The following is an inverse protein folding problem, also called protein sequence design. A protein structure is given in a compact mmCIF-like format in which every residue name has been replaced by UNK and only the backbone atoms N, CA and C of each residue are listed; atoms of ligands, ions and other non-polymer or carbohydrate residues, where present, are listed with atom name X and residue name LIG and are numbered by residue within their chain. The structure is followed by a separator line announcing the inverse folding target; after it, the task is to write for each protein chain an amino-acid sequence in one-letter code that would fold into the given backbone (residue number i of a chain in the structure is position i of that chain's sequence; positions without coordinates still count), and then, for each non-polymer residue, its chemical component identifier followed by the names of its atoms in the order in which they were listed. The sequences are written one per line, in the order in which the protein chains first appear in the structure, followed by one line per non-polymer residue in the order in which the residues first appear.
data_IF_653219243509
#
_entry.id   IF_653219243509
#
_cell.length_a   1.000
_cell.length_b   1.000
_cell.length_c   1.000
_cell.angle_alpha   90.00
_cell.angle_beta   90.00
_cell.angle_gamma   90.00
#
_symmetry.space_group_name_H-M   'P 1'
#
loop_
_entity.id
_entity.type
_entity.pdbx_description
1 polymer ?
#
# COMPACT_ATOMS: atom_id res chain seq x y z
N UNK A 1 12.67 43.45 -25.61
CA UNK A 1 12.44 42.46 -25.89
C UNK A 1 13.42 41.43 -24.96
N UNK A 2 14.31 41.53 -24.02
CA UNK A 2 15.08 40.92 -22.83
C UNK A 2 14.42 40.57 -22.05
N UNK A 3 13.30 41.37 -21.45
CA UNK A 3 12.70 41.42 -20.05
C UNK A 3 11.16 40.49 -20.56
N UNK A 4 10.90 40.08 -21.13
CA UNK A 4 10.02 38.98 -21.11
C UNK A 4 10.36 37.24 -21.22
N UNK A 5 11.59 37.19 -21.67
CA UNK A 5 12.04 35.30 -21.19
C UNK A 5 11.93 35.48 -20.19
N UNK A 6 12.45 36.21 -19.07
CA UNK A 6 12.67 35.89 -17.38
C UNK A 6 11.71 35.13 -16.56
N UNK A 7 10.46 36.27 -17.51
CA UNK A 7 8.72 36.13 -16.83
C UNK A 7 8.34 34.42 -16.99
N UNK A 8 8.39 34.12 -18.06
CA UNK A 8 8.49 32.73 -18.56
C UNK A 8 8.91 31.34 -17.91
N UNK A 9 10.25 31.76 -17.86
CA UNK A 9 10.86 31.00 -17.07
C UNK A 9 11.00 31.11 -15.53
N UNK A 10 10.33 31.76 -15.04
CA UNK A 10 9.92 31.89 -13.93
C UNK A 10 8.54 30.97 -13.32
N UNK A 11 7.71 30.72 -14.22
CA UNK A 11 6.45 29.96 -14.43
C UNK A 11 7.07 28.46 -14.23
N UNK A 12 7.55 28.13 -15.12
CA UNK A 12 7.87 26.89 -15.24
C UNK A 12 8.85 26.66 -14.09
N UNK A 13 9.19 27.20 -12.92
CA UNK A 13 9.75 26.10 -12.00
C UNK A 13 8.68 26.20 -10.78
N UNK A 14 7.35 26.36 -10.82
CA UNK A 14 6.44 25.83 -10.13
C UNK A 14 5.51 24.95 -10.38
N UNK A 15 5.66 24.34 -11.76
CA UNK A 15 5.09 23.58 -11.72
C UNK A 15 5.16 21.76 -11.41
N UNK A 16 6.58 21.97 -10.34
CA UNK A 16 6.60 20.86 -9.58
C UNK A 16 6.84 20.70 -8.32
N UNK A 17 5.22 20.85 -7.69
CA UNK A 17 4.65 20.92 -6.41
C UNK A 17 4.49 19.06 -6.44
N UNK A 18 6.08 18.82 -5.46
CA UNK A 18 6.08 17.38 -5.27
C UNK A 18 4.45 17.55 -4.39
N UNK A 19 3.65 16.37 -4.76
CA UNK A 19 2.47 16.24 -3.65
C UNK A 19 3.25 15.73 -2.75
N UNK A 20 3.62 16.45 -1.12
CA UNK A 20 4.03 15.94 -0.32
C UNK A 20 3.29 14.50 0.75
N UNK A 21 3.96 13.20 0.07
CA UNK A 21 2.95 12.23 0.82
C UNK A 21 2.78 12.71 2.64
N UNK A 22 2.09 11.93 3.05
CA UNK A 22 1.94 11.60 4.51
C UNK A 22 2.27 10.27 4.90
N UNK A 23 2.70 10.34 5.70
CA UNK A 23 3.11 8.99 6.70
C UNK A 23 2.24 8.87 7.46
N UNK A 24 1.09 7.36 7.54
CA UNK A 24 0.72 6.54 8.19
C UNK A 24 1.14 5.23 8.82
N UNK A 25 1.19 5.44 10.29
CA UNK A 25 1.61 4.32 11.40
C UNK A 25 0.90 3.59 11.85
N UNK A 26 0.91 2.06 11.15
CA UNK A 26 0.09 1.22 11.92
C UNK A 26 1.13 0.16 12.88
N UNK A 27 1.11 0.40 14.35
CA UNK A 27 2.32 -0.42 15.03
C UNK A 27 3.87 0.24 14.35
N UNK A 28 4.68 -0.27 13.99
CA UNK A 28 5.46 -0.58 13.51
C UNK A 28 5.73 -0.44 12.08
N UNK A 29 4.76 -0.43 11.37
CA UNK A 29 4.33 -0.11 9.91
C UNK A 29 4.09 0.87 9.35
N UNK A 30 4.96 1.66 8.25
CA UNK A 30 4.65 2.92 7.74
C UNK A 30 4.26 2.58 6.29
N UNK A 31 2.98 3.79 6.21
CA UNK A 31 2.85 3.51 4.88
C UNK A 31 2.64 5.19 4.37
N UNK A 32 3.11 5.36 3.17
CA UNK A 32 3.10 7.08 2.44
C UNK A 32 1.43 7.03 1.67
N UNK A 33 0.80 7.65 1.54
CA UNK A 33 -0.38 8.24 1.47
C UNK A 33 -0.56 9.43 0.70
N UNK A 34 -0.48 9.69 -0.45
CA UNK A 34 -0.89 11.21 -1.23
C UNK A 34 -1.27 12.02 -0.67
N UNK A 35 -1.23 13.18 -0.18
CA UNK A 35 -1.50 14.17 0.39
C UNK A 35 -3.02 14.63 -0.41
N UNK A 36 -3.27 14.30 -1.37
CA UNK A 36 -4.63 14.93 -1.74
C UNK A 36 -5.74 13.72 -1.44
N UNK A 37 -5.59 12.35 -1.25
CA UNK A 37 -6.11 11.33 -1.02
C UNK A 37 -6.90 11.16 0.82
N UNK A 38 -8.04 11.46 0.20
CA UNK A 38 -8.76 11.71 1.45
C UNK A 38 -9.38 10.41 1.98
N UNK A 39 -8.52 9.86 3.66
CA UNK A 39 -8.64 8.88 4.08
C UNK A 39 -9.57 9.26 5.26
N UNK A 40 -10.47 7.95 5.78
CA UNK A 40 -10.73 7.53 7.12
C UNK A 40 -10.30 6.16 7.76
N UNK A 41 -9.59 6.45 8.81
CA UNK A 41 -8.91 5.23 9.44
C UNK A 41 -9.90 4.95 10.48
N UNK A 42 -10.25 3.76 11.17
CA UNK A 42 -10.39 2.99 12.09
C UNK A 42 -10.33 1.92 12.49
N UNK A 43 -9.91 2.15 13.81
CA UNK A 43 -9.11 1.22 14.62
C UNK A 43 -10.37 0.60 15.22
N UNK A 44 -10.06 -1.28 14.61
CA UNK A 44 -10.76 -2.07 15.51
C UNK A 44 -10.65 -2.73 16.44
N UNK A 45 -9.24 -3.49 16.40
CA UNK A 45 -8.75 -4.07 17.72
C UNK A 45 -7.29 -3.62 17.40
N UNK A 46 -6.45 -3.46 18.51
CA UNK A 46 -5.11 -3.44 18.75
C UNK A 46 -3.79 -3.62 17.25
N UNK A 47 -4.59 -4.68 16.59
CA UNK A 47 -3.52 -5.15 15.29
C UNK A 47 -4.35 -5.27 14.38
N UNK A 48 -5.28 -4.62 14.48
CA UNK A 48 -6.56 -4.15 12.71
C UNK A 48 -6.39 -2.36 12.80
N UNK A 49 -6.76 -2.46 11.66
CA UNK A 49 -7.15 -0.84 11.21
C UNK A 49 -7.68 -1.14 9.73
N UNK A 50 -8.83 -0.65 9.23
CA UNK A 50 -9.24 0.06 8.17
C UNK A 50 -8.66 1.36 7.65
N UNK A 51 -7.91 1.23 6.16
CA UNK A 51 -7.67 2.98 5.92
C UNK A 51 -9.19 3.11 4.78
N UNK A 52 -10.30 3.82 4.91
CA UNK A 52 -11.28 3.61 4.36
C UNK A 52 -11.04 5.42 3.36
N UNK A 53 -11.42 5.11 1.81
CA UNK A 53 -11.39 5.68 0.96
C UNK A 53 -13.04 6.00 0.53
N UNK A 54 -13.26 6.70 -0.68
CA UNK A 54 -14.42 6.81 -1.77
C UNK A 54 -14.51 5.52 -1.92
N UNK A 55 -15.60 4.51 -1.42
CA UNK A 55 -16.41 3.06 -1.99
C UNK A 55 -14.79 2.47 -2.16
N UNK A 56 -13.72 2.06 -1.31
CA UNK A 56 -12.70 1.11 -1.19
C UNK A 56 -12.35 1.00 0.16
N UNK A 57 -11.57 0.25 0.73
CA UNK A 57 -11.01 -0.01 2.11
C UNK A 57 -9.23 -0.42 1.95
N UNK A 58 -8.42 -0.07 2.61
CA UNK A 58 -7.24 -0.91 2.81
C UNK A 58 -6.89 -1.69 4.09
N UNK A 59 -7.36 -3.29 4.33
CA UNK A 59 -7.23 -3.65 5.89
C UNK A 59 -5.55 -3.49 5.86
N UNK A 60 -6.11 -3.93 7.27
CA UNK A 60 -4.26 -3.73 7.52
C UNK A 60 -4.48 -4.68 8.41
N UNK A 61 -3.53 -5.70 8.70
CA UNK A 61 -3.44 -6.63 10.09
C UNK A 61 -1.87 -6.58 10.49
N UNK A 62 -1.75 -6.89 11.63
CA UNK A 62 -0.78 -7.65 12.24
C UNK A 62 -1.00 -9.14 12.87
N UNK A 63 -0.44 -9.77 12.53
CA UNK A 63 -0.40 -11.43 12.58
C UNK A 63 0.54 -11.95 13.63
N UNK A 64 0.70 -13.19 14.16
CA UNK A 64 1.90 -13.70 15.12
C UNK A 64 2.19 -14.50 13.97
N UNK A 65 3.47 -14.91 13.44
CA UNK A 65 4.19 -16.23 12.88
C UNK A 65 3.85 -17.21 14.02
N UNK A 66 3.25 -17.57 14.18
CA UNK A 66 3.14 -18.80 15.25
C UNK A 66 3.99 -19.81 15.00
N UNK A 67 4.26 -20.47 13.95
CA UNK A 67 4.92 -21.62 13.58
C UNK A 67 6.61 -21.07 13.15
N UNK A 68 6.91 -19.89 13.58
CA UNK A 68 8.35 -19.28 13.09
C UNK A 68 9.18 -19.89 11.79
N UNK A 69 7.58 -19.64 10.74
CA UNK A 69 7.64 -20.15 9.14
C UNK A 69 8.96 -18.16 8.75
N UNK A 70 9.79 -19.36 7.95
CA UNK A 70 10.64 -18.30 7.34
C UNK A 70 9.66 -17.30 6.15
N UNK A 71 9.91 -16.41 5.74
CA UNK A 71 9.47 -15.32 4.73
C UNK A 71 8.63 -16.05 3.81
N UNK A 72 9.58 -16.90 3.20
CA UNK A 72 9.20 -17.89 1.63
C UNK A 72 7.98 -18.67 1.84
N UNK A 73 8.39 -19.41 3.08
CA UNK A 73 7.12 -20.25 3.76
C UNK A 73 5.96 -19.79 4.18
N UNK A 74 5.62 -18.67 4.63
CA UNK A 74 4.84 -17.83 4.91
C UNK A 74 3.77 -17.09 3.98
N UNK A 75 5.13 -16.95 2.99
CA UNK A 75 4.61 -16.36 1.54
C UNK A 75 3.39 -17.19 0.72
N UNK A 76 4.39 -18.35 0.99
CA UNK A 76 3.79 -19.73 -0.08
C UNK A 76 2.54 -20.40 0.74
N UNK A 77 2.08 -20.28 2.26
CA UNK A 77 0.53 -20.33 3.05
C UNK A 77 -0.12 -19.32 2.35
N UNK A 78 0.40 -17.79 2.84
CA UNK A 78 -0.72 -16.36 1.99
C UNK A 78 -0.93 -17.01 0.59
N UNK A 79 -0.76 -17.07 0.01
CA UNK A 79 -0.76 -17.41 -1.99
C UNK A 79 -1.53 -18.38 -2.06
N UNK A 80 -2.13 -19.36 -0.73
CA UNK A 80 -2.99 -20.44 -1.10
C UNK A 80 -4.13 -20.57 0.44
N UNK A 81 -4.25 -19.18 0.63
CA UNK A 81 -5.26 -18.27 1.46
C UNK A 81 -6.53 -18.31 0.43
N UNK A 82 -7.97 -18.12 0.53
CA UNK A 82 -8.65 -17.79 -0.36
C UNK A 82 -9.07 -16.73 -1.10
N UNK A 83 -8.35 -16.01 -0.42
CA UNK A 83 -8.15 -14.58 -1.80
C UNK A 83 -7.47 -14.39 -2.99
N UNK A 84 -6.61 -15.75 -3.10
CA UNK A 84 -5.85 -15.49 -4.46
C UNK A 84 -6.11 -17.34 -5.04
N UNK A 85 -7.53 -17.96 -4.87
CA UNK A 85 -7.53 -19.11 -5.72
C UNK A 85 -7.80 -19.00 -7.42
N UNK A 86 -8.01 -17.48 -7.61
CA UNK A 86 -8.18 -17.69 -9.35
C UNK A 86 -6.96 -16.16 -9.81
N UNK A 87 -5.88 -16.29 -9.90
CA UNK A 87 -5.38 -15.63 -10.79
C UNK A 87 -4.41 -14.35 -10.04
N UNK A 88 -4.24 -14.80 -8.92
CA UNK A 88 -2.85 -13.60 -8.24
C UNK A 88 -1.52 -13.62 -9.00
N UNK A 89 -1.64 -12.97 -9.58
CA UNK A 89 -0.05 -12.40 -9.54
C UNK A 89 1.37 -11.74 -8.77
N UNK A 90 1.84 -11.96 -8.71
CA UNK A 90 3.35 -11.73 -7.66
C UNK A 90 3.86 -10.23 -8.68
N UNK A 91 3.58 -8.99 -8.28
CA UNK A 91 4.07 -8.20 -8.76
C UNK A 91 5.51 -8.09 -8.61
N UNK A 92 5.99 -7.61 -6.96
CA UNK A 92 7.40 -7.41 -6.27
C UNK A 92 7.32 -8.01 -5.21
N UNK A 93 8.61 -8.68 -5.15
CA UNK A 93 9.26 -9.46 -3.15
C UNK A 93 10.66 -9.07 -3.33
N UNK A 94 10.85 -8.94 -2.51
CA UNK A 94 12.36 -9.36 -1.39
C UNK A 94 12.43 -10.09 -0.75
N UNK A 95 13.40 -10.03 0.52
CA UNK A 95 13.83 -11.31 1.15
C UNK A 95 12.24 -11.20 2.92
N UNK A 96 11.99 -9.57 2.86
CA UNK A 96 10.73 -9.80 3.85
C UNK A 96 9.46 -9.20 3.51
N UNK A 97 9.23 -9.15 2.10
CA UNK A 97 8.07 -7.82 1.32
C UNK A 97 7.80 -8.88 0.16
N UNK A 98 6.50 -8.87 0.01
CA UNK A 98 5.85 -9.34 -1.18
C UNK A 98 4.58 -8.79 -1.53
N UNK A 99 4.31 -7.97 -2.95
CA UNK A 99 3.15 -7.52 -3.17
C UNK A 99 2.92 -8.03 -4.65
N UNK A 100 1.36 -8.56 -4.47
CA UNK A 100 0.74 -8.89 -5.61
C UNK A 100 -0.65 -8.34 -5.74
N UNK A 101 -0.69 -8.38 -7.18
CA UNK A 101 -2.52 -8.09 -8.03
C UNK A 101 -3.43 -9.72 -7.95
N UNK A 102 -4.19 -9.00 -7.74
CA UNK A 102 -5.52 -10.13 -7.83
C UNK A 102 -6.48 -9.25 -8.61
N UNK A 103 -7.47 -10.26 -9.46
CA UNK A 103 -8.27 -9.69 -10.58
C UNK A 103 -7.74 -8.48 -11.32
N UNK A 104 -8.57 -7.82 -12.09
CA UNK A 104 -7.96 -6.74 -12.81
C UNK A 104 -7.15 -5.86 -12.04
N UNK A 105 -7.73 -5.58 -10.42
CA UNK A 105 -7.11 -3.93 -10.03
C UNK A 105 -7.11 -4.13 -8.49
N UNK A 106 -7.11 -5.07 -7.61
CA UNK A 106 -6.92 -5.60 -6.34
C UNK A 106 -5.53 -6.06 -6.05
N UNK A 107 -5.19 -5.33 -5.03
CA UNK A 107 -3.93 -5.09 -4.56
C UNK A 107 -4.11 -6.10 -3.02
N UNK A 108 -2.61 -6.87 -2.76
CA UNK A 108 -2.32 -7.21 -1.37
C UNK A 108 -0.73 -7.22 -1.35
N UNK A 109 -0.52 -7.41 -0.01
CA UNK A 109 0.92 -7.37 0.51
C UNK A 109 1.31 -7.94 1.81
N UNK A 110 2.20 -8.70 1.57
CA UNK A 110 2.85 -9.28 3.12
C UNK A 110 4.12 -8.48 3.42
N UNK A 111 4.16 -8.76 4.76
CA UNK A 111 5.57 -7.90 5.40
C UNK A 111 5.76 -8.67 6.11
N UNK A 112 7.34 -8.61 6.46
CA UNK A 112 7.61 -9.89 7.76
C UNK A 112 8.06 -8.70 8.59
N UNK A 113 7.25 -8.58 9.73
CA UNK A 113 7.71 -7.84 11.05
C UNK A 113 9.05 -8.32 11.75
N UNK A 114 9.67 -7.39 12.99
CA UNK A 114 10.68 -7.31 13.57
C UNK A 114 10.59 -8.69 14.72
N UNK A 115 9.09 -8.86 15.15
CA UNK A 115 9.24 -9.13 16.59
C UNK A 115 8.27 -10.97 16.19
N UNK A 116 8.49 -11.48 15.65
CA UNK A 116 8.15 -12.57 14.97
C UNK A 116 6.67 -12.77 14.50
N UNK A 117 6.62 -11.60 14.11
CA UNK A 117 4.92 -10.88 13.23
C UNK A 117 5.03 -10.62 11.68
N UNK A 118 3.83 -10.73 11.38
CA UNK A 118 3.98 -10.24 10.25
C UNK A 118 2.56 -9.67 9.96
N UNK A 119 2.47 -8.32 8.74
CA UNK A 119 1.84 -8.26 8.37
C UNK A 119 1.09 -8.24 6.92
N UNK A 120 -0.36 -8.36 6.69
CA UNK A 120 -1.28 -8.65 5.76
C UNK A 120 -1.87 -7.22 5.27
N UNK A 121 -1.54 -6.55 4.40
CA UNK A 121 -2.73 -5.34 3.44
C UNK A 121 -3.28 -6.01 2.53
N UNK A 122 -4.73 -5.50 2.57
CA UNK A 122 -5.71 -5.85 1.45
C UNK A 122 -6.27 -4.94 0.76
N UNK A 123 -6.90 -4.49 -0.61
CA UNK A 123 -7.39 -3.46 -0.89
C UNK A 123 -8.76 -4.22 -1.36
N UNK A 124 -9.77 -4.03 -0.66
CA UNK A 124 -11.26 -4.23 -1.21
C UNK A 124 -11.98 -3.31 -1.55
N UNK A 125 -13.04 -2.94 -2.60
CA UNK A 125 -14.04 -1.90 -2.79
C UNK A 125 -14.08 -2.06 -4.08
N UNK A 126 -15.77 -1.19 -4.92
CA UNK A 126 -16.15 -0.68 -6.46
C UNK A 126 -14.66 -1.28 -7.05
N UNK A 127 -15.37 -1.85 -7.95
CA UNK A 127 -14.05 -1.60 -9.21
C UNK A 127 -13.74 -0.40 -9.60
N UNK A 128 -14.48 0.57 -9.91
CA UNK A 128 -13.83 1.82 -10.87
C UNK A 128 -13.37 2.15 -9.23
N UNK A 129 -13.48 2.13 -8.51
CA UNK A 129 -12.83 2.83 -7.21
C UNK A 129 -11.27 2.40 -7.20
N UNK A 130 -11.36 1.23 -7.26
CA UNK A 130 -9.67 0.14 -7.31
C UNK A 130 -9.28 0.95 -8.37
N UNK A 131 -9.59 0.73 -9.35
CA UNK A 131 -9.14 0.95 -10.89
C UNK A 131 -8.49 2.64 -10.56
N UNK A 132 -8.82 3.58 -10.13
CA UNK A 132 -9.05 5.01 -10.00
C UNK A 132 -7.74 5.03 -9.08
N UNK A 133 -7.61 3.98 -7.77
CA UNK A 133 -6.79 4.23 -6.60
C UNK A 133 -5.31 3.59 -7.09
N UNK A 134 -5.17 2.72 -7.66
CA UNK A 134 -4.53 1.55 -8.24
C UNK A 134 -3.07 2.13 -8.01
N UNK A 135 -3.03 2.91 -8.80
CA UNK A 135 -1.52 3.41 -9.01
C UNK A 135 -0.83 4.29 -7.69
N UNK A 136 -1.50 4.57 -6.76
CA UNK A 136 -0.94 5.19 -5.91
C UNK A 136 -0.63 4.09 -4.45
N UNK A 137 -2.05 2.96 -4.59
CA UNK A 137 -1.74 1.77 -3.28
C UNK A 137 -0.54 0.92 -3.94
N UNK A 138 -0.56 1.09 -5.27
CA UNK A 138 0.73 -0.03 -5.81
C UNK A 138 2.23 0.45 -5.21
N UNK A 139 2.02 2.01 -5.42
CA UNK A 139 3.20 2.62 -5.00
C UNK A 139 3.44 2.22 -3.66
N UNK A 140 2.41 2.96 -2.85
CA UNK A 140 2.74 2.88 -1.16
C UNK A 140 3.25 1.24 -1.07
N UNK A 141 2.18 0.65 -1.32
CA UNK A 141 2.66 -1.35 -0.88
C UNK A 141 3.64 -1.21 -1.41
N UNK A 142 4.77 -1.12 -2.23
CA UNK A 142 6.08 -1.40 -2.74
C UNK A 142 7.20 -0.52 -1.95
N UNK A 143 7.09 0.63 -0.98
CA UNK A 143 7.66 1.54 -0.29
C UNK A 143 7.10 1.65 0.83
N UNK A 144 6.49 0.26 1.10
CA UNK A 144 6.58 0.17 3.05
C UNK A 144 7.67 -0.10 3.48
N UNK A 145 7.65 0.90 4.87
CA UNK A 145 8.55 0.50 5.40
C UNK A 145 8.19 -0.15 7.24
N UNK A 146 9.30 -0.86 7.76
CA UNK A 146 9.55 -1.13 9.25
C UNK A 146 10.08 -1.42 9.90
#
# INVERSE_FOLDING_TARGET
MKKFLCIFLLLTLFACANSMDYSYEFKDLTINIPVDVVLESKVITGDYTDLRGDDYVITMQKLHNKNNLSFYDLRKQYEKIALFEDGCTLVTNDSKHAVYKYGDCGLACIYMGSDNSYYSLIVQGEEEALKTNYEWILKAFKNIKV
#
